data_IF_608555975756
#
_entry.id   IF_608555975756
#
_cell.length_a   1.000
_cell.length_b   1.000
_cell.length_c   1.000
_cell.angle_alpha   90.00
_cell.angle_beta   90.00
_cell.angle_gamma   90.00
#
_symmetry.space_group_name_H-M   'P 1'
#
loop_
_entity.id
_entity.type
_entity.pdbx_description
1 polymer ?
#
# COMPACT_ATOMS: atom_id res chain seq x y z
N UNK A 1 -5.88 14.39 -8.04
CA UNK A 1 -4.94 13.53 -7.11
C UNK A 1 -3.68 12.86 -8.17
N UNK A 2 -2.94 12.85 -7.58
CA UNK A 2 -1.75 11.82 -8.66
C UNK A 2 -1.18 10.77 -7.99
N UNK A 3 -1.16 9.60 -8.30
CA UNK A 3 -0.28 8.57 -7.86
C UNK A 3 0.69 7.57 -8.86
N UNK A 4 1.61 7.76 -8.26
CA UNK A 4 2.52 6.49 -8.55
C UNK A 4 2.74 5.10 -8.00
N UNK A 5 2.95 4.58 -9.02
CA UNK A 5 3.00 2.72 -8.36
C UNK A 5 3.33 2.06 -10.01
N UNK A 6 4.86 1.93 -10.37
CA UNK A 6 5.39 1.70 -11.70
C UNK A 6 5.52 0.35 -11.81
N UNK A 7 4.43 -0.02 -13.11
CA UNK A 7 4.76 -1.58 -13.61
C UNK A 7 6.42 -2.54 -13.37
N UNK A 8 6.10 -3.40 -12.83
CA UNK A 8 7.49 -4.36 -12.08
C UNK A 8 8.00 -4.99 -13.58
N UNK A 9 9.02 -5.43 -13.95
CA UNK A 9 9.35 -6.14 -15.01
C UNK A 9 8.93 -7.40 -14.83
N UNK A 10 8.47 -8.01 -15.83
CA UNK A 10 7.90 -9.28 -15.85
C UNK A 10 6.13 -9.46 -15.29
N UNK A 11 5.82 -8.21 -15.16
CA UNK A 11 4.27 -7.76 -14.78
C UNK A 11 3.46 -8.40 -16.33
N UNK A 12 1.91 -9.06 -15.95
CA UNK A 12 1.53 -9.03 -17.49
C UNK A 12 0.52 -7.64 -17.63
N UNK A 13 0.28 -7.83 -18.74
CA UNK A 13 -0.38 -5.94 -18.72
C UNK A 13 -1.12 -6.34 -20.13
N UNK A 14 -2.05 -5.08 -20.37
CA UNK A 14 -2.73 -4.71 -21.69
C UNK A 14 -2.12 -3.59 -22.39
N UNK A 15 -2.00 -3.59 -23.66
CA UNK A 15 -1.04 -2.86 -24.31
C UNK A 15 -2.57 -2.09 -25.05
N UNK A 16 -2.90 -1.10 -24.77
CA UNK A 16 -4.02 0.01 -25.52
C UNK A 16 -3.60 0.81 -26.69
N UNK A 17 -3.16 0.33 -28.06
CA UNK A 17 -3.02 1.41 -29.25
C UNK A 17 -4.78 1.66 -30.04
N UNK A 18 -4.63 3.02 -30.00
CA UNK A 18 -5.38 3.95 -29.66
C UNK A 18 -5.41 3.95 -31.49
N UNK A 19 -6.29 3.04 -32.19
CA UNK A 19 -6.04 3.06 -33.69
C UNK A 19 -5.48 1.92 -34.38
N UNK A 20 -4.79 1.30 -33.84
CA UNK A 20 -3.51 0.14 -34.00
C UNK A 20 -1.96 0.96 -34.14
N UNK A 21 -2.18 2.04 -33.62
CA UNK A 21 -0.84 2.48 -33.62
C UNK A 21 -0.51 2.50 -32.50
N UNK A 22 0.69 1.94 -32.05
CA UNK A 22 1.87 1.60 -31.15
C UNK A 22 2.84 2.49 -30.58
N UNK A 23 3.11 3.41 -31.53
CA UNK A 23 3.77 4.51 -31.06
C UNK A 23 3.68 5.58 -30.11
N UNK A 24 2.31 5.19 -29.81
CA UNK A 24 1.66 6.50 -28.70
C UNK A 24 0.89 5.40 -27.63
N UNK A 25 0.61 4.27 -28.09
CA UNK A 25 -0.02 3.41 -27.15
C UNK A 25 0.79 3.35 -25.61
N UNK A 26 -0.48 2.75 -24.64
CA UNK A 26 -0.50 2.56 -23.20
C UNK A 26 -0.78 1.66 -22.64
N UNK A 27 0.00 1.69 -21.27
CA UNK A 27 0.21 0.02 -20.59
C UNK A 27 -1.57 0.37 -19.21
N UNK A 28 -1.80 -0.55 -20.09
CA UNK A 28 -2.69 -1.22 -17.97
C UNK A 28 -2.46 -2.01 -17.86
N UNK A 29 -1.87 -1.89 -16.43
CA UNK A 29 -1.05 -3.07 -15.19
C UNK A 29 -2.47 -3.50 -14.54
N UNK A 30 -2.15 -4.29 -13.64
CA UNK A 30 -2.60 -4.98 -12.96
C UNK A 30 -3.66 -6.14 -13.41
N UNK A 31 -2.99 -7.30 -13.83
CA UNK A 31 -3.46 -8.19 -14.69
C UNK A 31 -2.42 -9.86 -13.47
N UNK A 32 -3.34 -10.03 -12.43
CA UNK A 32 -2.69 -11.45 -12.05
C UNK A 32 -2.45 -12.63 -12.83
N UNK A 33 -1.36 -13.16 -12.48
CA UNK A 33 -0.61 -14.46 -13.44
C UNK A 33 0.02 -15.38 -12.25
N UNK A 34 0.30 -16.21 -13.30
CA UNK A 34 1.22 -17.75 -11.77
C UNK A 34 2.45 -17.20 -11.49
N UNK A 35 2.94 -16.49 -11.99
CA UNK A 35 3.84 -15.79 -11.24
C UNK A 35 3.74 -14.51 -10.48
N UNK A 36 2.62 -13.77 -10.74
CA UNK A 36 2.61 -12.62 -9.95
C UNK A 36 0.69 -12.31 -9.73
N UNK A 37 0.61 -13.80 -8.25
CA UNK A 37 -0.65 -14.33 -7.76
C UNK A 37 -1.37 -12.88 -7.24
N UNK A 38 -2.72 -13.37 -6.59
CA UNK A 38 -3.03 -12.59 -5.97
C UNK A 38 -2.84 -12.08 -4.75
N UNK A 39 -2.33 -11.02 -3.94
CA UNK A 39 -1.74 -10.67 -2.50
C UNK A 39 -2.41 -11.18 -1.59
N UNK A 40 -3.65 -11.57 -1.87
CA UNK A 40 -4.88 -11.61 -0.48
C UNK A 40 -5.40 -12.55 -0.93
N UNK A 41 -6.30 -13.17 0.16
CA UNK A 41 -7.69 -14.36 -0.33
C UNK A 41 -8.41 -13.97 0.24
N UNK A 42 -8.30 -12.18 1.10
CA UNK A 42 -9.64 -11.09 1.47
C UNK A 42 -10.47 -11.20 0.04
N UNK A 43 -11.55 -11.31 -0.21
CA UNK A 43 -12.50 -10.58 -1.07
C UNK A 43 -12.67 -8.88 -0.48
N UNK A 44 -12.51 -8.91 0.55
CA UNK A 44 -13.23 -7.01 0.91
C UNK A 44 -12.25 -6.31 0.95
N UNK A 45 -11.01 -6.79 1.87
CA UNK A 45 -9.51 -6.08 2.03
C UNK A 45 -9.25 -5.31 0.93
N UNK A 46 -8.56 -3.64 1.66
CA UNK A 46 -7.59 -2.47 0.61
C UNK A 46 -6.68 -3.39 1.01
N UNK A 47 -6.22 -3.90 0.17
CA UNK A 47 -4.23 -4.72 0.58
C UNK A 47 -3.33 -4.38 -0.44
N UNK A 48 -2.41 -3.66 0.26
CA UNK A 48 -1.52 -3.79 -0.79
C UNK A 48 -0.02 -4.48 -0.13
N UNK A 49 0.94 -5.71 -1.03
CA UNK A 49 2.27 -6.35 -0.67
C UNK A 49 2.75 -5.83 -1.48
N UNK A 50 4.21 -4.86 -0.89
CA UNK A 50 5.30 -4.20 -1.10
C UNK A 50 6.66 -5.41 -1.52
N UNK A 51 7.29 -5.30 -2.46
CA UNK A 51 8.37 -5.91 -3.15
C UNK A 51 9.08 -6.85 -2.32
N UNK A 52 9.25 -6.10 -1.00
CA UNK A 52 9.96 -6.27 0.50
C UNK A 52 9.50 -7.05 1.21
N UNK A 53 7.60 -7.18 0.57
CA UNK A 53 7.34 -7.94 1.87
C UNK A 53 6.38 -7.28 2.68
N UNK A 54 6.45 -5.88 2.73
CA UNK A 54 6.00 -5.05 3.22
C UNK A 54 4.44 -4.79 3.21
N UNK A 55 3.46 -4.82 4.07
CA UNK A 55 1.92 -4.78 3.68
C UNK A 55 1.04 -3.37 4.03
N UNK A 56 0.36 -2.78 3.58
CA UNK A 56 -0.62 -2.17 3.87
C UNK A 56 -2.16 -2.40 3.82
N UNK A 57 -3.00 -2.95 5.01
CA UNK A 57 -4.33 -4.01 4.43
C UNK A 57 -5.13 -2.52 5.64
N UNK A 58 -6.49 -2.44 4.93
CA UNK A 58 -7.74 -2.51 5.98
C UNK A 58 -8.68 -3.62 5.52
N UNK A 59 -9.12 -4.39 6.52
CA UNK A 59 -10.10 -5.29 6.31
C UNK A 59 -11.66 -5.10 7.12
N UNK A 60 -12.80 -4.65 6.44
CA UNK A 60 -13.91 -4.06 6.78
C UNK A 60 -14.58 -5.30 7.42
N UNK A 61 -14.09 -6.85 7.12
CA UNK A 61 -14.87 -7.85 8.10
C UNK A 61 -14.56 -7.62 9.44
N UNK A 62 -13.33 -6.84 9.66
CA UNK A 62 -12.68 -6.85 11.59
C UNK A 62 -12.87 -5.80 11.88
N UNK A 63 -13.03 -4.22 11.07
CA UNK A 63 -12.33 -2.71 10.95
C UNK A 63 -10.94 -2.71 11.29
N UNK A 64 -9.95 -3.62 10.93
CA UNK A 64 -8.86 -3.62 11.27
C UNK A 64 -8.16 -2.93 9.95
N UNK A 65 -6.85 -1.94 10.52
CA UNK A 65 -5.80 -1.18 9.91
C UNK A 65 -4.74 -1.30 10.16
N UNK A 66 -3.62 -1.93 9.13
CA UNK A 66 -2.62 -2.70 9.53
C UNK A 66 -1.20 -2.04 8.68
N UNK A 67 -0.45 -1.45 8.98
CA UNK A 67 1.07 -1.68 8.38
C UNK A 67 1.67 -2.16 8.86
N UNK A 68 2.35 -3.24 8.41
CA UNK A 68 3.22 -4.54 8.76
C UNK A 68 4.65 -4.38 7.91
N UNK A 69 5.91 -5.30 8.42
CA UNK A 69 7.09 -5.75 7.46
C UNK A 69 7.60 -4.25 6.94
N UNK A 70 7.24 -2.89 7.58
CA UNK A 70 8.25 -1.80 7.55
C UNK A 70 9.12 -1.72 8.52
N UNK A 71 10.24 -0.97 8.04
CA UNK A 71 11.54 -0.47 8.52
C UNK A 71 11.21 1.13 9.63
N UNK A 72 10.55 1.96 8.99
CA UNK A 72 10.25 3.54 9.58
C UNK A 72 8.44 3.60 9.06
N UNK A 73 7.94 4.44 9.74
CA UNK A 73 7.03 4.78 9.65
C UNK A 73 7.27 6.73 9.87
N UNK A 74 6.68 7.55 9.56
CA UNK A 74 6.72 8.62 9.56
C UNK A 74 5.46 9.71 9.29
N UNK A 75 4.91 10.16 10.16
CA UNK A 75 3.63 10.70 10.08
C UNK A 75 3.63 12.25 10.06
N UNK A 76 3.48 13.10 9.48
CA UNK A 76 4.24 14.33 9.47
C UNK A 76 2.71 15.14 9.48
N UNK A 77 2.60 16.18 10.17
CA UNK A 77 1.33 16.94 9.83
C UNK A 77 1.61 18.51 10.46
N UNK A 78 1.04 19.46 9.49
CA UNK A 78 1.08 21.27 9.95
C UNK A 78 0.38 21.41 11.17
N UNK A 79 -0.81 20.61 11.50
CA UNK A 79 -1.63 21.20 12.55
C UNK A 79 -1.69 20.49 13.72
N UNK A 80 -1.73 19.28 13.59
CA UNK A 80 -2.63 18.31 14.46
C UNK A 80 -2.78 16.77 14.07
N UNK A 81 -1.95 15.78 14.51
CA UNK A 81 -1.91 14.05 14.66
C UNK A 81 -3.13 14.08 16.17
N UNK A 82 -4.05 13.20 15.55
CA UNK A 82 -5.12 12.94 16.67
C UNK A 82 -4.96 11.16 16.39
N UNK A 83 -5.05 10.63 17.75
CA UNK A 83 -5.37 9.40 17.81
C UNK A 83 -6.57 9.21 19.33
N UNK A 84 -7.70 8.81 18.78
CA UNK A 84 -9.16 8.78 19.45
C UNK A 84 -9.44 7.62 19.49
N UNK A 85 -9.26 7.16 20.78
CA UNK A 85 -9.90 5.55 20.90
C UNK A 85 -9.83 5.10 22.32
N UNK A 86 -10.75 3.80 22.80
CA UNK A 86 -10.42 3.82 24.36
C UNK A 86 -9.43 2.99 25.07
N UNK A 87 -8.23 2.44 23.73
CA UNK A 87 -6.47 2.59 24.25
C UNK A 87 -5.79 2.57 23.02
N UNK A 88 -4.88 3.10 23.75
CA UNK A 88 -3.35 3.06 22.80
C UNK A 88 -2.55 2.45 23.70
N UNK A 89 -1.70 1.45 22.79
CA UNK A 89 -0.52 0.37 22.95
C UNK A 89 0.71 1.12 22.39
N UNK A 90 1.89 1.22 23.34
CA UNK A 90 2.83 1.68 22.81
C UNK A 90 3.86 0.66 22.94
N UNK A 91 4.26 -0.28 22.28
CA UNK A 91 5.35 -0.97 22.70
C UNK A 91 6.58 -1.09 22.25
N UNK A 92 7.92 -0.15 23.04
CA UNK A 92 8.77 0.37 22.57
C UNK A 92 10.10 -0.01 23.19
N UNK A 93 11.17 -0.90 22.43
CA UNK A 93 11.81 -1.88 22.59
C UNK A 93 13.20 -1.13 23.51
N UNK A 94 13.25 -0.08 23.13
CA UNK A 94 14.33 1.12 23.28
C UNK A 94 13.65 2.68 24.24
N UNK A 95 13.12 3.21 23.50
CA UNK A 95 12.35 4.45 24.28
C UNK A 95 11.40 5.08 23.40
N UNK A 96 10.40 6.06 24.24
CA UNK A 96 9.31 6.27 23.40
C UNK A 96 9.86 8.18 23.87
N UNK A 97 10.59 8.87 22.61
CA UNK A 97 10.70 10.35 23.09
C UNK A 97 9.76 11.57 22.30
N UNK A 98 9.08 12.30 22.93
CA UNK A 98 8.14 13.35 23.08
C UNK A 98 8.74 14.32 23.12
N UNK A 99 9.07 15.12 22.09
CA UNK A 99 10.00 16.31 21.63
C UNK A 99 8.53 17.36 21.53
N UNK A 100 8.49 18.13 22.97
CA UNK A 100 7.29 18.93 23.12
C UNK A 100 8.20 20.10 23.56
N UNK A 101 7.98 21.77 23.34
CA UNK A 101 7.60 22.61 24.11
C UNK A 101 7.30 22.30 25.89
#
# INVERSE_FOLDING_TARGET
>A
LRTMNAPSVGEQVIILAIGGELTTAFVLTGIFSNEHSEPTDSLTADHRTYSDGAVIEYEPATGALKATGITTAHIEASEQVSAITQVVIVDAAKQIKLNTP
#
